data_IF_562620135863
#
_entry.id   IF_562620135863
#
_cell.length_a   1.000
_cell.length_b   1.000
_cell.length_c   1.000
_cell.angle_alpha   90.00
_cell.angle_beta   90.00
_cell.angle_gamma   90.00
#
_symmetry.space_group_name_H-M   'P 1'
#
loop_
_entity.id
_entity.type
_entity.pdbx_description
1 polymer ?
#
# COMPACT_ATOMS: atom_id res chain seq x y z
N UNK A 1 25.54 -21.55 30.86
CA UNK A 1 24.84 -22.14 30.14
C UNK A 1 23.27 -21.18 29.62
N UNK A 2 23.48 -19.77 29.71
CA UNK A 2 22.10 -19.71 29.54
C UNK A 2 22.36 -17.43 29.15
N UNK A 3 22.96 -17.03 28.87
CA UNK A 3 23.40 -15.43 28.43
C UNK A 3 23.13 -16.17 26.32
N UNK A 4 23.61 -17.05 26.30
CA UNK A 4 23.44 -17.06 24.92
C UNK A 4 22.62 -17.50 24.31
N UNK A 5 21.73 -18.13 25.06
CA UNK A 5 20.08 -18.87 24.48
C UNK A 5 19.23 -17.23 24.73
N UNK A 6 19.25 -16.67 25.63
CA UNK A 6 18.67 -15.51 25.97
C UNK A 6 19.39 -13.94 24.44
N UNK A 7 20.41 -13.91 24.03
CA UNK A 7 21.06 -13.43 23.08
C UNK A 7 19.95 -14.03 22.05
N UNK A 8 20.22 -15.40 21.65
CA UNK A 8 19.57 -15.63 20.38
C UNK A 8 18.32 -15.61 19.99
N UNK A 9 17.52 -15.86 21.57
CA UNK A 9 16.18 -15.27 21.00
C UNK A 9 15.71 -14.14 21.16
N UNK A 10 16.92 -12.83 21.66
CA UNK A 10 16.31 -11.59 21.48
C UNK A 10 16.79 -11.03 20.05
N UNK A 11 17.53 -11.49 19.35
CA UNK A 11 17.95 -11.58 18.02
C UNK A 11 16.96 -11.99 16.92
N UNK A 12 16.22 -13.30 17.54
CA UNK A 12 15.31 -13.88 16.43
C UNK A 12 14.20 -12.78 16.83
N UNK A 13 13.51 -12.47 17.87
CA UNK A 13 12.61 -11.52 18.10
C UNK A 13 12.74 -10.47 17.39
N UNK A 14 13.94 -9.40 17.41
CA UNK A 14 14.31 -8.95 16.17
C UNK A 14 13.80 -9.02 15.28
N UNK A 15 14.60 -9.97 14.43
CA UNK A 15 14.41 -10.38 13.13
C UNK A 15 12.62 -10.50 12.71
N UNK A 16 11.92 -11.14 13.91
CA UNK A 16 10.44 -11.00 13.26
C UNK A 16 9.93 -9.85 13.43
N UNK A 17 10.11 -9.16 14.39
CA UNK A 17 9.53 -7.73 14.53
C UNK A 17 9.88 -6.94 13.26
N UNK A 18 11.22 -7.06 12.66
CA UNK A 18 11.33 -6.09 11.22
C UNK A 18 11.03 -6.83 9.98
N UNK A 19 10.98 -8.42 9.77
CA UNK A 19 10.10 -9.10 8.84
C UNK A 19 8.95 -8.67 8.66
N UNK A 20 7.64 -8.40 9.90
CA UNK A 20 6.33 -8.25 9.98
C UNK A 20 6.91 -6.37 9.67
N UNK A 21 7.48 -5.36 9.90
CA UNK A 21 7.52 -3.94 9.90
C UNK A 21 7.53 -4.06 8.11
N UNK A 22 8.28 -4.65 7.88
CA UNK A 22 8.98 -4.78 6.29
C UNK A 22 7.74 -5.37 5.32
N UNK A 23 7.12 -6.59 5.65
CA UNK A 23 5.87 -6.84 5.29
C UNK A 23 4.37 -5.96 4.89
N UNK A 24 4.34 -5.06 5.94
CA UNK A 24 3.25 -3.80 6.33
C UNK A 24 3.71 -3.00 5.23
N UNK A 25 4.43 -2.66 5.27
CA UNK A 25 5.48 -1.32 4.12
C UNK A 25 5.56 -1.99 2.89
N UNK A 26 5.88 -3.18 2.02
CA UNK A 26 5.26 -4.11 0.70
C UNK A 26 3.74 -3.61 0.64
N UNK A 27 3.18 -4.11 1.57
CA UNK A 27 1.58 -4.38 1.07
C UNK A 27 0.93 -2.47 0.79
N UNK A 28 1.65 -1.97 1.72
CA UNK A 28 1.15 -0.43 1.37
C UNK A 28 1.95 0.22 -0.23
N UNK A 29 2.57 0.09 -0.50
CA UNK A 29 3.03 0.13 -1.61
C UNK A 29 2.35 -0.48 -2.86
N UNK A 30 2.53 -1.76 -3.08
CA UNK A 30 1.70 -2.57 -3.48
C UNK A 30 0.07 -1.77 -3.85
N UNK A 31 -0.43 -1.81 -2.71
CA UNK A 31 -1.64 -1.12 -2.48
C UNK A 31 -2.36 0.30 -3.08
N UNK A 32 -0.86 1.12 -2.65
CA UNK A 32 -0.88 2.51 -3.77
C UNK A 32 -0.89 2.62 -4.74
N UNK A 33 0.43 1.74 -5.69
CA UNK A 33 0.36 0.75 -7.00
C UNK A 33 -1.09 0.70 -7.75
N UNK A 34 -1.83 -0.49 -6.25
CA UNK A 34 -3.17 -0.46 -7.26
C UNK A 34 -3.88 0.53 -7.65
N UNK A 35 -4.05 1.36 -6.67
CA UNK A 35 -4.84 2.34 -6.43
C UNK A 35 -4.61 3.24 -7.30
N UNK A 36 -3.58 3.38 -7.77
CA UNK A 36 -3.06 4.49 -9.21
C UNK A 36 -3.76 3.74 -10.08
N UNK A 37 -3.39 2.67 -10.48
CA UNK A 37 -3.71 1.55 -11.64
C UNK A 37 -5.33 1.93 -11.67
N UNK A 38 -5.63 1.33 -11.03
CA UNK A 38 -7.75 2.18 -10.71
C UNK A 38 -7.95 3.13 -11.52
N UNK A 39 -7.53 4.09 -11.03
CA UNK A 39 -7.82 5.56 -11.38
C UNK A 39 -7.38 5.75 -12.75
N UNK A 40 -5.98 5.19 -13.38
CA UNK A 40 -6.09 5.24 -14.63
C UNK A 40 -7.09 4.76 -15.31
N UNK A 41 -7.22 2.97 -15.31
CA UNK A 41 -8.55 2.60 -15.97
C UNK A 41 -9.50 3.26 -15.48
N UNK A 42 -10.26 3.64 -14.71
CA UNK A 42 -11.44 4.41 -14.37
C UNK A 42 -11.14 5.58 -15.24
N UNK A 43 -10.27 6.28 -15.85
CA UNK A 43 -10.14 7.32 -16.68
C UNK A 43 -10.29 6.91 -18.08
N UNK A 44 -9.50 5.98 -18.43
CA UNK A 44 -9.15 5.04 -19.61
C UNK A 44 -10.24 4.84 -20.15
N UNK A 45 -11.58 3.98 -19.22
CA UNK A 45 -12.52 3.54 -19.74
C UNK A 45 -13.24 4.33 -19.92
N UNK A 46 -13.28 5.61 -19.50
CA UNK A 46 -14.38 6.84 -19.52
C UNK A 46 -15.99 6.05 -17.86
N UNK A 47 -15.63 5.66 -17.48
CA UNK A 47 -16.11 4.53 -16.28
C UNK A 47 -16.85 5.63 -15.55
N UNK A 48 -16.24 6.78 -15.08
CA UNK A 48 -17.07 8.34 -14.59
C UNK A 48 -18.32 8.37 -15.47
N UNK A 49 -18.15 8.66 -16.71
CA UNK A 49 -18.69 9.28 -17.73
C UNK A 49 -19.96 8.45 -18.32
N UNK A 50 -19.99 7.09 -18.03
CA UNK A 50 -20.85 5.95 -17.92
C UNK A 50 -22.18 6.25 -16.96
N UNK A 51 -21.76 6.79 -15.57
CA UNK A 51 -22.62 7.20 -14.48
C UNK A 51 -22.76 8.63 -14.20
N UNK A 52 -22.53 9.15 -15.34
CA UNK A 52 -22.74 10.77 -15.54
C UNK A 52 -21.87 11.63 -14.67
N UNK A 53 -20.99 11.21 -14.36
CA UNK A 53 -19.72 12.46 -13.51
C UNK A 53 -18.88 12.34 -14.15
N UNK A 54 -18.38 13.95 -14.27
CA UNK A 54 -16.86 13.91 -15.37
C UNK A 54 -15.77 12.98 -14.70
N UNK A 55 -14.92 12.39 -14.90
CA UNK A 55 -13.51 11.88 -15.24
C UNK A 55 -13.01 12.66 -13.87
N UNK A 56 -12.49 11.55 -13.34
CA UNK A 56 -11.52 12.40 -11.97
C UNK A 56 -9.98 12.90 -12.58
N UNK A 57 -9.94 14.26 -13.02
CA UNK A 57 -8.40 14.90 -12.90
C UNK A 57 -7.56 14.39 -12.11
N UNK A 58 -6.34 14.34 -13.08
CA UNK A 58 -5.41 14.41 -12.82
C UNK A 58 -4.34 14.91 -12.03
N UNK A 59 -5.16 15.43 -11.21
CA UNK A 59 -4.69 16.18 -10.04
C UNK A 59 -3.80 16.26 -9.09
N UNK A 60 -2.51 16.42 -8.21
CA UNK A 60 -1.39 16.13 -7.46
C UNK A 60 -2.41 15.48 -6.13
N UNK A 61 -3.54 15.91 -5.86
CA UNK A 61 -4.24 15.59 -4.74
C UNK A 61 -4.92 14.54 -4.83
N UNK A 62 -5.48 14.38 -6.49
CA UNK A 62 -6.34 13.62 -6.54
C UNK A 62 -5.38 11.88 -6.77
N UNK A 63 -3.91 11.99 -6.93
CA UNK A 63 -2.76 10.91 -7.29
C UNK A 63 -2.53 10.60 -5.55
N UNK A 64 -2.54 11.61 -4.59
CA UNK A 64 -1.84 11.34 -3.48
C UNK A 64 -2.88 10.47 -2.40
N UNK A 65 -4.30 11.02 -2.74
CA UNK A 65 -5.41 10.17 -2.19
C UNK A 65 -6.05 8.86 -3.07
N UNK A 66 -5.50 8.38 -3.95
CA UNK A 66 -5.46 7.17 -4.42
C UNK A 66 -4.57 6.62 -3.76
N UNK A 67 -3.32 7.16 -3.88
CA UNK A 67 -2.06 6.73 -3.81
C UNK A 67 -2.14 5.74 -1.74
N UNK A 68 -2.88 6.91 -1.05
CA UNK A 68 -2.53 6.87 0.19
C UNK A 68 -3.70 6.25 0.57
N UNK A 69 -5.00 5.87 -0.69
CA UNK A 69 -6.56 5.65 0.13
C UNK A 69 -6.09 4.02 -0.49
N UNK A 70 -5.42 4.08 -1.37
CA UNK A 70 -5.42 2.12 -2.20
C UNK A 70 -6.66 1.72 -1.85
N UNK A 71 -6.09 0.52 -2.67
CA UNK A 71 -7.85 -0.51 -2.10
C UNK A 71 -8.11 -0.70 -0.77
N UNK A 72 -8.85 -0.60 0.05
CA UNK A 72 -9.62 -1.28 1.10
C UNK A 72 -9.10 -2.33 1.17
N UNK A 73 -8.13 -3.05 1.84
CA UNK A 73 -7.57 -4.37 2.19
C UNK A 73 -8.58 -4.51 3.08
#
# INVERSE_FOLDING_TARGET
>A
MSIDLALIIAGILIAVVLIFVIKDIVKIVINSILGLVILFCVNYFNLMEYVGRPDIEYTPVNLILCALGGIPG
#
